data_IF_030043360883
#
_entry.id   IF_030043360883
#
_cell.length_a   1.000
_cell.length_b   1.000
_cell.length_c   1.000
_cell.angle_alpha   90.00
_cell.angle_beta   90.00
_cell.angle_gamma   90.00
#
_symmetry.space_group_name_H-M   'P 1'
#
loop_
_entity.id
_entity.type
_entity.pdbx_description
1 polymer ?
#
# COMPACT_ATOMS: atom_id res chain seq x y z
N UNK A 1 -10.64 -2.00 0.27
CA UNK A 1 -10.24 -2.92 1.00
C UNK A 1 -9.13 -3.88 0.73
N UNK A 2 -8.23 -3.96 1.41
CA UNK A 2 -7.77 -5.00 1.04
C UNK A 2 -8.24 -6.49 2.08
N UNK A 3 -8.66 -7.09 1.53
CA UNK A 3 -9.70 -8.66 1.70
C UNK A 3 -8.46 -9.67 1.41
N UNK A 4 -8.06 -10.43 2.23
CA UNK A 4 -7.70 -11.61 1.71
C UNK A 4 -8.51 -13.24 2.67
N UNK A 5 -8.64 -13.75 2.16
CA UNK A 5 -10.02 -15.15 2.17
C UNK A 5 -9.41 -15.90 3.18
N UNK A 6 -8.20 -16.02 3.53
CA UNK A 6 -7.48 -16.42 4.60
C UNK A 6 -7.23 -16.31 6.17
N UNK A 7 -7.81 -14.61 5.97
CA UNK A 7 -8.25 -14.45 7.06
C UNK A 7 -9.50 -13.09 6.58
N UNK A 8 -10.03 -14.14 7.93
CA UNK A 8 -11.85 -13.41 7.64
C UNK A 8 -11.72 -12.04 8.58
N UNK A 9 -12.38 -10.98 7.79
CA UNK A 9 -12.79 -9.62 8.60
C UNK A 9 -11.56 -8.92 8.39
N UNK A 10 -11.83 -7.54 9.02
CA UNK A 10 -11.06 -5.94 8.95
C UNK A 10 -9.90 -6.44 9.61
N UNK A 11 -8.87 -6.31 9.37
CA UNK A 11 -7.47 -6.08 9.85
C UNK A 11 -7.09 -4.19 9.86
N UNK A 12 -6.58 -4.03 10.84
CA UNK A 12 -6.20 -2.63 11.13
C UNK A 12 -4.55 -2.54 11.47
N UNK A 13 -3.66 -2.65 10.51
CA UNK A 13 -1.95 -2.67 10.93
C UNK A 13 -1.50 -1.03 10.92
N UNK A 14 -0.65 -1.32 11.97
CA UNK A 14 0.48 -0.46 12.75
C UNK A 14 1.66 -0.76 12.03
N UNK A 15 1.75 0.26 10.64
CA UNK A 15 3.26 0.46 10.35
C UNK A 15 4.10 1.08 10.88
N UNK A 16 5.47 0.25 11.27
CA UNK A 16 6.45 1.29 11.26
C UNK A 16 7.90 1.33 10.16
N UNK A 17 7.98 2.08 9.38
CA UNK A 17 8.42 2.39 8.29
C UNK A 17 10.17 2.08 8.15
N UNK A 18 10.30 3.04 9.62
CA UNK A 18 11.95 2.63 10.24
C UNK A 18 12.17 1.29 10.20
N UNK A 19 11.36 0.62 11.30
CA UNK A 19 12.05 -0.71 11.56
C UNK A 19 11.16 -1.83 10.43
N UNK A 20 10.99 -1.20 9.85
CA UNK A 20 10.10 -2.61 8.93
C UNK A 20 9.24 -3.16 9.32
N UNK A 21 8.64 -2.74 10.20
CA UNK A 21 7.65 -3.82 11.27
C UNK A 21 5.79 -3.43 11.14
N UNK A 22 5.17 -4.64 11.03
CA UNK A 22 3.78 -4.10 10.95
C UNK A 22 3.21 -4.65 12.07
N UNK A 23 2.39 -4.12 12.92
CA UNK A 23 1.74 -5.01 14.17
C UNK A 23 -0.02 -5.12 13.86
N UNK A 24 -0.65 -5.99 13.26
CA UNK A 24 -1.76 -6.38 12.89
C UNK A 24 -2.75 -7.00 14.18
N UNK A 25 -3.89 -6.08 14.52
CA UNK A 25 -5.13 -5.92 15.38
C UNK A 25 -6.57 -6.21 14.66
N UNK A 26 -7.04 -7.80 14.94
CA UNK A 26 -8.12 -7.89 14.65
C UNK A 26 -9.50 -7.29 15.61
N UNK A 27 -10.65 -6.43 15.20
CA UNK A 27 -11.33 -6.11 16.18
C UNK A 27 -12.44 -7.62 17.08
N UNK A 28 -11.89 -8.64 16.56
CA UNK A 28 -12.54 -10.00 17.28
C UNK A 28 -11.64 -10.29 18.66
N UNK A 29 -10.73 -10.13 18.39
CA UNK A 29 -9.63 -10.07 19.34
C UNK A 29 -9.19 -8.53 20.24
N UNK A 30 -9.77 -7.90 20.62
CA UNK A 30 -9.37 -6.71 21.23
C UNK A 30 -8.28 -6.93 21.94
N UNK A 31 -7.37 -5.96 22.05
CA UNK A 31 -5.63 -5.92 22.94
C UNK A 31 -5.13 -7.41 22.59
N UNK A 32 -5.05 -8.02 21.50
CA UNK A 32 -3.96 -8.48 21.09
C UNK A 32 -3.60 -8.40 19.49
N UNK A 33 -2.08 -8.22 19.32
CA UNK A 33 -1.74 -7.96 18.39
C UNK A 33 -0.51 -8.45 17.62
N UNK A 34 -0.63 -8.96 16.57
CA UNK A 34 0.59 -10.13 16.07
C UNK A 34 1.78 -8.78 15.29
N UNK A 35 2.99 -8.88 16.06
CA UNK A 35 4.19 -8.30 15.41
C UNK A 35 4.57 -8.76 14.29
N UNK A 36 5.34 -8.47 13.06
CA UNK A 36 5.78 -9.50 12.09
C UNK A 36 6.28 -8.43 10.85
N UNK A 37 7.90 -8.63 10.31
CA UNK A 37 8.34 -7.89 9.55
C UNK A 37 7.38 -7.69 8.58
N UNK A 38 7.69 -6.67 7.81
CA UNK A 38 7.18 -6.30 6.58
C UNK A 38 7.97 -7.01 5.14
N UNK A 39 7.28 -7.70 4.44
CA UNK A 39 7.83 -8.70 2.93
C UNK A 39 8.64 -7.60 2.59
N UNK A 40 9.79 -7.84 1.88
CA UNK A 40 10.58 -7.14 1.37
C UNK A 40 9.89 -6.40 0.24
N UNK A 41 9.09 -6.98 -0.09
CA UNK A 41 7.91 -6.90 -1.46
C UNK A 41 6.82 -6.12 -1.29
N UNK A 42 6.57 -5.43 0.00
CA UNK A 42 5.18 -4.43 0.69
C UNK A 42 5.47 -3.29 0.05
N UNK A 43 4.86 -3.15 -0.84
CA UNK A 43 4.59 -1.27 -1.88
C UNK A 43 3.25 -1.03 -1.03
N UNK A 44 2.84 0.36 -0.78
CA UNK A 44 1.45 1.11 -1.10
C UNK A 44 1.94 1.73 -2.05
N UNK A 45 0.72 1.62 -3.23
CA UNK A 45 1.03 2.58 -4.42
C UNK A 45 2.35 3.09 -4.57
N UNK A 46 3.46 2.72 -4.26
CA UNK A 46 4.76 2.88 -4.60
C UNK A 46 5.32 2.57 -5.50
N UNK A 47 5.69 3.11 -6.56
CA UNK A 47 6.90 2.96 -7.82
C UNK A 47 8.21 2.81 -6.94
N UNK A 48 9.11 1.61 -6.65
CA UNK A 48 10.64 1.58 -6.38
C UNK A 48 11.17 1.80 -7.87
N UNK A 49 12.47 2.75 -8.06
CA UNK A 49 12.75 2.70 -9.35
C UNK A 49 13.28 4.02 -9.81
N UNK A 50 13.82 4.13 -10.78
CA UNK A 50 14.66 5.36 -11.35
C UNK A 50 13.03 5.22 -12.41
N UNK A 51 12.87 6.31 -12.79
CA UNK A 51 11.53 6.61 -13.47
C UNK A 51 11.96 8.02 -14.52
N UNK A 52 11.38 7.66 -15.52
CA UNK A 52 11.77 8.80 -16.82
C UNK A 52 10.51 9.66 -16.70
N UNK A 53 10.64 11.22 -16.96
CA UNK A 53 9.64 12.38 -16.87
C UNK A 53 8.48 12.14 -17.99
N UNK A 54 7.35 11.52 -18.27
CA UNK A 54 6.56 11.28 -19.51
C UNK A 54 5.61 12.84 -19.52
N UNK A 55 4.80 13.72 -18.21
CA UNK A 55 4.90 14.81 -18.39
C UNK A 55 3.91 15.42 -17.05
N UNK A 56 2.84 16.27 -17.26
CA UNK A 56 2.42 16.29 -15.98
C UNK A 56 0.47 16.07 -16.08
N UNK A 57 0.00 15.75 -15.10
CA UNK A 57 -1.25 15.33 -15.00
C UNK A 57 -2.40 16.29 -13.69
N UNK A 58 -3.43 15.85 -13.53
CA UNK A 58 -4.05 16.39 -12.17
C UNK A 58 -5.11 15.05 -11.52
N UNK A 59 -4.72 14.61 -10.71
CA UNK A 59 -6.03 13.68 -9.87
C UNK A 59 -6.45 14.03 -9.05
N UNK A 60 -7.71 14.17 -8.21
CA UNK A 60 -8.69 14.34 -7.53
C UNK A 60 -8.52 15.77 -6.88
N UNK A 61 -8.13 17.02 -7.85
CA UNK A 61 -7.75 18.39 -7.79
C UNK A 61 -6.34 19.13 -7.09
N UNK A 62 -5.49 17.58 -7.16
CA UNK A 62 -4.31 18.24 -7.29
C UNK A 62 -3.12 17.51 -8.64
N UNK A 63 -2.30 18.93 -8.48
CA UNK A 63 -1.76 18.73 -9.46
C UNK A 63 -0.45 17.54 -9.63
N UNK A 64 0.38 16.67 -10.55
CA UNK A 64 1.06 15.67 -10.03
C UNK A 64 1.77 16.02 -11.52
N UNK A 65 3.22 15.12 -11.51
CA UNK A 65 4.13 14.70 -12.85
C UNK A 65 3.85 12.98 -13.28
N UNK A 66 3.80 13.05 -14.05
CA UNK A 66 3.83 11.72 -15.07
C UNK A 66 5.19 10.76 -14.59
N UNK A 67 5.52 9.97 -14.70
CA UNK A 67 6.83 9.61 -14.50
C UNK A 67 6.65 8.04 -14.68
N UNK A 68 7.08 7.63 -15.85
CA UNK A 68 7.07 5.97 -16.18
C UNK A 68 8.33 5.62 -16.12
N UNK A 69 8.09 4.06 -15.60
CA UNK A 69 8.94 3.28 -15.20
C UNK A 69 8.70 1.98 -16.14
N UNK A 70 10.36 1.39 -16.49
CA UNK A 70 10.08 0.58 -17.53
C UNK A 70 9.59 -0.77 -17.30
N UNK A 71 10.21 -1.10 -15.96
CA UNK A 71 9.63 -2.18 -14.37
C UNK A 71 9.91 -1.92 -13.72
N UNK A 72 9.03 -1.75 -12.53
CA UNK A 72 9.63 -1.73 -11.10
C UNK A 72 9.81 -3.14 -11.01
N UNK A 73 9.97 -3.52 -9.91
CA UNK A 73 10.46 -4.86 -9.97
C UNK A 73 9.43 -5.98 -9.16
N UNK A 74 8.35 -5.19 -8.74
CA UNK A 74 7.46 -6.61 -8.10
C UNK A 74 5.95 -6.54 -9.45
N UNK A 75 6.21 -5.17 -10.36
CA UNK A 75 5.02 -4.80 -11.05
C UNK A 75 5.47 -6.14 -12.69
N UNK A 76 3.68 -6.42 -13.12
CA UNK A 76 3.63 -6.99 -14.50
C UNK A 76 4.37 -6.17 -15.92
N UNK A 77 4.58 -5.17 -16.06
CA UNK A 77 5.66 -4.42 -16.68
C UNK A 77 5.51 -3.15 -16.14
N UNK A 78 5.35 -2.21 -18.08
CA UNK A 78 5.76 -0.70 -17.35
C UNK A 78 4.48 0.08 -17.04
N UNK A 79 5.16 0.88 -16.18
CA UNK A 79 3.86 1.48 -15.09
C UNK A 79 4.58 2.89 -15.04
N UNK A 80 3.01 3.75 -15.60
CA UNK A 80 3.06 5.23 -15.55
C UNK A 80 2.62 5.44 -14.14
N UNK A 81 3.05 6.77 -13.14
CA UNK A 81 2.43 7.07 -11.93
C UNK A 81 2.56 8.60 -11.93
N UNK A 82 0.89 9.14 -11.23
CA UNK A 82 1.19 10.42 -11.47
C UNK A 82 1.30 10.64 -9.55
N UNK A 83 2.19 11.46 -9.52
CA UNK A 83 3.16 12.09 -8.21
C UNK A 83 2.29 12.81 -7.99
N UNK A 84 2.72 13.47 -6.91
CA UNK A 84 2.33 15.06 -6.75
C UNK A 84 3.87 15.60 -6.13
N UNK A 85 4.35 16.98 -5.99
CA UNK A 85 5.76 17.21 -5.58
C UNK A 85 5.52 16.57 -4.28
N UNK A 86 5.42 16.78 -3.58
CA UNK A 86 5.84 16.21 -1.92
C UNK A 86 5.56 14.69 -2.14
N UNK A 87 5.53 14.04 -3.02
CA UNK A 87 5.64 12.95 -3.54
C UNK A 87 4.62 11.99 -3.10
N UNK A 88 3.62 12.00 -3.31
CA UNK A 88 1.93 11.52 -3.09
C UNK A 88 1.94 11.01 -4.15
N UNK A 89 1.89 9.45 -4.47
CA UNK A 89 0.97 9.05 -5.33
C UNK A 89 -0.28 8.92 -5.78
N UNK A 90 -0.81 9.91 -6.80
CA UNK A 90 -2.33 9.92 -6.71
C UNK A 90 -3.05 8.65 -7.95
N UNK A 91 -2.52 8.16 -9.02
CA UNK A 91 -2.97 7.45 -9.79
C UNK A 91 -1.53 6.37 -10.24
N UNK A 92 -2.08 5.01 -10.68
CA UNK A 92 -0.95 4.14 -11.00
C UNK A 92 -1.58 4.04 -12.09
N UNK A 93 -0.75 2.86 -13.33
CA UNK A 93 -1.35 2.51 -14.31
C UNK A 93 -0.04 1.75 -14.79
N UNK A 94 -0.80 -0.16 -14.45
CA UNK A 94 0.51 -0.71 -15.08
C UNK A 94 -0.69 -1.36 -16.71
N UNK A 95 1.08 -1.61 -17.71
CA UNK A 95 0.76 -2.53 -18.37
C UNK A 95 0.67 -3.58 -18.34
N UNK A 96 -0.29 -4.60 -18.31
CA UNK A 96 -0.41 -6.14 -18.68
C UNK A 96 -0.86 -6.49 -19.86
N UNK A 97 -0.18 -7.17 -20.13
CA UNK A 97 -0.33 -7.87 -21.61
C UNK A 97 -0.97 -6.84 -22.86
N UNK A 98 0.05 -5.74 -22.51
CA UNK A 98 0.39 -4.96 -23.61
C UNK A 98 -0.87 -3.88 -23.44
N UNK A 99 -1.47 -4.02 -22.64
CA UNK A 99 -3.01 -3.09 -21.94
C UNK A 99 -2.51 -2.20 -20.73
N UNK A 100 -2.68 -0.86 -20.77
CA UNK A 100 -3.18 0.05 -19.59
C UNK A 100 -4.11 -0.81 -18.70
N UNK A 101 -4.19 -1.03 -17.13
CA UNK A 101 -4.80 -1.47 -16.07
C UNK A 101 -4.31 -0.08 -15.15
N UNK A 102 -5.81 0.13 -14.53
CA UNK A 102 -5.61 1.41 -13.51
C UNK A 102 -5.85 0.04 -12.68
N UNK A 103 -4.42 0.28 -11.39
CA UNK A 103 -4.62 -0.54 -10.51
C UNK A 103 -4.56 0.35 -8.92
N UNK A 104 -4.44 1.47 -9.24
CA UNK A 104 -4.77 2.42 -8.18
C UNK A 104 -4.90 3.87 -8.05
N UNK A 105 -5.91 4.66 -7.37
CA UNK A 105 -6.49 5.82 -8.06
C UNK A 105 -6.66 6.53 -6.62
N UNK A 106 -6.32 7.75 -6.41
CA UNK A 106 -7.03 8.49 -5.51
C UNK A 106 -8.34 9.26 -5.58
N UNK A 107 -9.59 9.18 -4.83
CA UNK A 107 -10.66 9.79 -5.36
C UNK A 107 -11.06 11.15 -4.78
N UNK A 108 -10.05 11.65 -3.69
CA UNK A 108 -10.36 12.53 -2.66
C UNK A 108 -8.76 12.60 -1.99
N UNK A 109 -8.07 13.68 -2.01
CA UNK A 109 -6.90 13.61 -0.81
C UNK A 109 -7.45 15.35 -0.41
N UNK A 110 -7.53 15.27 1.24
CA UNK A 110 -7.36 15.89 2.05
C UNK A 110 -6.12 16.21 2.95
N UNK A 111 -5.38 17.29 2.58
CA UNK A 111 -4.09 17.63 3.63
C UNK A 111 -4.61 18.40 5.36
N UNK A 112 -4.10 17.74 6.16
CA UNK A 112 -4.14 18.26 7.64
C UNK A 112 -3.09 17.71 8.72
N UNK A 113 -2.56 18.26 10.34
CA UNK A 113 -2.24 17.65 10.95
C UNK A 113 -2.99 16.34 11.55
N UNK A 114 -2.27 14.99 11.83
CA UNK A 114 -3.02 13.89 11.77
C UNK A 114 -2.94 13.73 13.28
N UNK A 115 -3.61 13.27 13.96
CA UNK A 115 -3.65 12.99 15.65
C UNK A 115 -2.59 12.14 15.82
N UNK A 116 -1.62 11.93 16.48
CA UNK A 116 -0.28 11.44 16.94
C UNK A 116 -0.90 9.81 17.60
N UNK A 117 -2.31 9.88 18.25
CA UNK A 117 -3.25 9.06 19.18
C UNK A 117 -3.66 7.90 17.97
N UNK A 118 -4.00 8.20 16.68
CA UNK A 118 -4.15 7.00 15.14
C UNK A 118 -2.81 6.37 14.85
N UNK A 119 -1.95 6.62 15.49
CA UNK A 119 -0.92 5.72 15.50
C UNK A 119 -0.17 5.42 16.15
N UNK A 120 -0.64 4.95 17.53
CA UNK A 120 -0.32 4.58 19.14
C UNK A 120 -1.36 3.18 18.88
N UNK A 121 -0.94 1.80 19.63
CA UNK A 121 -1.65 0.57 19.43
C UNK A 121 -2.64 1.08 20.84
N UNK A 122 -4.04 0.42 21.01
CA UNK A 122 -4.59 0.37 21.71
C UNK A 122 -4.37 -0.07 23.00
N UNK A 123 -4.74 0.64 24.50
CA UNK A 123 -3.98 0.84 25.92
C UNK A 123 -4.23 -0.46 25.93
N UNK A 124 -3.62 -1.34 26.71
CA UNK A 124 -3.26 -2.91 26.96
C UNK A 124 -3.22 -4.00 26.13
N UNK A 125 -3.04 -3.44 24.48
CA UNK A 125 -2.52 -4.22 23.49
C UNK A 125 -1.38 -5.12 23.89
N UNK A 126 -1.40 -6.21 24.13
CA UNK A 126 -0.49 -7.31 23.67
C UNK A 126 -0.06 -7.80 22.29
N UNK A 127 1.34 -7.61 22.19
CA UNK A 127 2.07 -7.95 21.24
C UNK A 127 2.92 -9.48 21.52
N UNK A 128 2.31 -10.14 20.12
CA UNK A 128 3.02 -11.23 20.27
C UNK A 128 3.96 -11.34 18.93
N UNK A 129 5.10 -11.30 18.97
CA UNK A 129 5.78 -11.72 18.09
C UNK A 129 5.76 -12.70 17.08
N UNK A 130 5.74 -13.02 15.97
CA UNK A 130 5.92 -13.96 14.76
C UNK A 130 7.01 -14.36 14.42
N UNK A 131 7.77 -15.47 14.64
CA UNK A 131 8.93 -16.07 13.47
C UNK A 131 8.39 -15.73 12.43
N UNK A 132 9.19 -15.10 11.61
CA UNK A 132 9.34 -15.01 9.98
C UNK A 132 7.82 -15.79 9.37
N UNK A 133 7.66 -14.55 8.48
CA UNK A 133 6.49 -14.78 7.37
C UNK A 133 5.15 -15.65 7.31
N UNK A 134 4.70 -15.98 9.02
CA UNK A 134 3.10 -15.88 9.05
C UNK A 134 2.53 -15.53 7.42
N UNK A 135 1.47 -15.68 6.32
CA UNK A 135 1.21 -15.43 5.07
C UNK A 135 0.11 -14.46 5.39
N UNK A 136 0.02 -13.96 6.64
CA UNK A 136 -1.29 -12.99 7.13
C UNK A 136 -1.18 -11.62 6.35
N UNK A 137 0.25 -11.18 6.07
CA UNK A 137 -0.38 -9.70 5.57
C UNK A 137 -0.21 -9.83 3.61
N UNK A 138 -1.17 -9.16 3.14
CA UNK A 138 -1.84 -9.00 2.33
C UNK A 138 -0.97 -8.88 1.34
N UNK A 139 -0.59 -9.38 -0.21
CA UNK A 139 0.73 -8.66 -1.03
C UNK A 139 -0.22 -7.55 -1.55
N UNK A 140 0.48 -6.23 -1.41
CA UNK A 140 -0.33 -5.24 -2.36
C UNK A 140 0.44 -5.66 -3.75
N UNK A 141 -1.21 -5.15 -4.52
CA UNK A 141 -0.77 -5.19 -6.16
C UNK A 141 -1.47 -6.53 -6.57
N UNK A 142 -2.10 -7.88 -5.66
CA UNK A 142 -2.93 -8.48 -6.08
C UNK A 142 -4.54 -8.01 -5.62
N UNK A 143 -4.77 -7.50 -6.70
CA UNK A 143 -6.30 -7.20 -6.53
C UNK A 143 -7.33 -8.47 -6.75
N UNK A 144 -8.20 -8.66 -7.00
CA UNK A 144 -9.04 -9.82 -6.88
C UNK A 144 -8.50 -10.46 -8.36
N UNK A 145 -8.39 -11.84 -8.57
CA UNK A 145 -8.08 -11.99 -9.93
C UNK A 145 -9.77 -12.26 -10.37
N UNK A 146 -9.66 -10.89 -11.31
CA UNK A 146 -11.35 -11.55 -12.22
C UNK A 146 -11.23 -12.59 -12.59
N UNK A 147 -12.15 -13.34 -11.82
CA UNK A 147 -12.61 -14.82 -12.11
C UNK A 147 -13.43 -14.38 -13.84
N UNK A 148 -12.75 -15.44 -14.70
CA UNK A 148 -13.57 -15.18 -16.13
C UNK A 148 -14.90 -14.89 -16.09
#
# INVERSE_FOLDING_TARGET
EISNPAVPGTLLGFLNIDTRKVVLVSPSLPKMGVETDLPADFQIASLAGEGTRAGTSEVAGEPCTLWQVEKAAQLAGPTTACITEDGIVLRTVVEIQGKPHLTFEVVSLTRGPQDPDLFRLPPGTRTLKMPNGGGLLPKPGTGPALAP
#
